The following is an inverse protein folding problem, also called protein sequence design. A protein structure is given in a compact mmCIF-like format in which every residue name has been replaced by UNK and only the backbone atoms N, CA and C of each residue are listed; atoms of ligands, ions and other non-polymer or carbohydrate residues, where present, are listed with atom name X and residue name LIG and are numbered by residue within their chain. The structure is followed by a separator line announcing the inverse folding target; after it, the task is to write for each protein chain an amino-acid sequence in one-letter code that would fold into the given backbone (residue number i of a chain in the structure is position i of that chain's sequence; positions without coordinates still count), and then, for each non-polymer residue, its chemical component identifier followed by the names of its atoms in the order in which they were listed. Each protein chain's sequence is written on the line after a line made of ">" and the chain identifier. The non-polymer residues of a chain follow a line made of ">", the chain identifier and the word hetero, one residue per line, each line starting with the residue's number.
data_IF_351965304495
#
_entry.id   IF_351965304495
#
_cell.length_a   1.000
_cell.length_b   1.000
_cell.length_c   1.000
_cell.angle_alpha   90.00
_cell.angle_beta   90.00
_cell.angle_gamma   90.00
#
_symmetry.space_group_name_H-M   'P 1'
#
loop_
_entity.id
_entity.type
_entity.pdbx_description
1 polymer ?
#
# COMPACT_ATOMS: atom_id res chain seq x y z
N UNK A 1 -4.70 16.86 23.52
CA UNK A 1 -4.42 15.25 23.30
C UNK A 1 -4.34 15.06 21.56
N UNK A 2 -3.46 14.30 20.91
CA UNK A 2 -3.26 14.69 19.53
C UNK A 2 -3.31 13.35 19.34
N UNK A 3 -3.88 12.22 18.19
CA UNK A 3 -3.78 11.10 17.71
C UNK A 3 -2.55 10.74 17.55
N UNK A 4 -1.54 11.41 17.11
CA UNK A 4 -0.10 11.21 17.24
C UNK A 4 0.77 11.00 18.60
N UNK A 5 0.65 11.89 19.60
CA UNK A 5 1.13 11.72 20.81
C UNK A 5 0.36 10.51 21.42
N UNK A 6 -1.13 10.52 21.23
CA UNK A 6 -1.71 9.19 22.04
C UNK A 6 -1.07 7.97 21.63
N UNK A 7 -0.62 7.67 20.00
CA UNK A 7 0.19 6.47 19.44
C UNK A 7 1.23 6.51 19.88
N UNK A 8 2.23 7.52 20.12
CA UNK A 8 3.73 7.85 20.64
C UNK A 8 3.33 7.15 21.94
N UNK A 9 2.70 8.02 23.19
CA UNK A 9 2.61 7.16 24.35
C UNK A 9 2.04 5.86 24.41
N UNK A 10 1.22 5.40 23.78
CA UNK A 10 0.75 3.74 23.49
C UNK A 10 2.34 2.81 23.41
N UNK A 11 3.25 3.40 22.67
CA UNK A 11 3.95 2.60 21.84
C UNK A 11 5.35 3.02 22.90
N UNK A 12 5.31 3.66 23.97
CA UNK A 12 6.35 3.96 24.77
C UNK A 12 6.89 2.53 25.78
N UNK A 13 5.21 2.13 26.52
CA UNK A 13 5.94 1.78 27.69
C UNK A 13 5.52 0.19 27.87
N UNK A 14 5.66 -0.42 26.24
CA UNK A 14 5.18 -2.00 25.58
C UNK A 14 6.15 -2.60 26.16
N UNK A 15 5.48 -4.25 26.22
CA UNK A 15 4.43 -4.39 26.35
C UNK A 15 3.53 -4.24 27.78
N UNK A 16 3.77 -4.13 29.01
CA UNK A 16 2.73 -4.20 29.72
C UNK A 16 2.36 -2.69 30.37
N UNK A 17 2.49 -1.68 29.89
CA UNK A 17 2.87 -0.64 30.65
C UNK A 17 2.40 0.44 29.75
N UNK A 18 2.00 1.84 30.98
CA UNK A 18 0.90 2.55 30.76
C UNK A 18 1.83 4.03 30.99
N UNK A 19 1.89 5.15 30.14
CA UNK A 19 2.44 6.41 29.77
C UNK A 19 1.40 7.13 29.09
N UNK A 20 1.06 8.79 30.25
CA UNK A 20 0.63 9.49 29.97
C UNK A 20 1.34 10.47 29.72
N UNK A 21 0.98 11.78 28.38
CA UNK A 21 1.85 13.01 28.43
C UNK A 21 0.81 13.98 28.16
N UNK A 22 0.87 15.40 28.85
CA UNK A 22 0.22 15.86 28.87
C UNK A 22 0.16 17.17 27.91
N UNK A 23 -0.80 17.93 27.67
CA UNK A 23 -0.29 18.88 26.48
C UNK A 23 0.63 19.82 26.57
N UNK A 24 0.69 20.42 27.97
CA UNK A 24 1.72 21.46 28.49
C UNK A 24 3.16 20.75 28.07
N UNK A 25 3.35 19.54 28.72
CA UNK A 25 4.25 18.56 28.90
C UNK A 25 5.14 17.99 26.89
N UNK A 26 4.18 18.47 26.37
CA UNK A 26 4.28 17.45 24.95
C UNK A 26 5.71 17.43 24.07
N UNK A 27 5.90 19.25 24.42
CA UNK A 27 7.01 19.91 23.65
C UNK A 27 8.35 19.00 24.22
N UNK A 28 8.16 19.82 25.22
CA UNK A 28 9.37 19.34 26.03
C UNK A 28 9.60 17.63 26.49
N UNK A 29 8.83 16.82 26.39
CA UNK A 29 9.00 15.67 26.01
C UNK A 29 9.53 15.17 25.23
N UNK A 30 8.65 15.64 23.82
CA UNK A 30 9.38 15.47 22.44
C UNK A 30 10.55 15.85 21.59
N UNK A 31 11.21 17.16 22.64
CA UNK A 31 11.95 17.83 22.17
C UNK A 31 13.63 16.81 21.85
N UNK A 32 13.52 15.72 22.86
CA UNK A 32 15.10 14.75 22.85
C UNK A 32 14.95 13.37 22.12
N UNK A 33 13.14 13.82 21.80
CA UNK A 33 13.24 12.07 21.28
C UNK A 33 13.78 12.40 19.66
N UNK A 34 14.32 10.89 19.31
CA UNK A 34 14.49 10.72 17.93
C UNK A 34 13.66 10.59 16.99
N UNK A 35 13.92 11.20 15.80
CA UNK A 35 12.89 11.87 14.30
C UNK A 35 12.18 10.84 14.14
N UNK A 36 12.97 9.25 14.37
CA UNK A 36 11.99 8.11 14.01
C UNK A 36 10.72 7.93 14.71
N UNK A 37 10.37 8.48 16.05
CA UNK A 37 9.81 8.39 16.48
C UNK A 37 7.92 9.12 16.00
N UNK A 38 8.55 9.76 15.15
CA UNK A 38 7.20 10.65 14.52
C UNK A 38 6.54 9.83 13.44
N UNK A 39 5.39 9.73 14.26
CA UNK A 39 4.23 9.10 13.34
C UNK A 39 4.34 9.06 11.57
N UNK A 40 4.53 8.42 10.92
CA UNK A 40 4.72 8.76 9.52
C UNK A 40 5.75 9.18 8.98
N UNK A 41 6.81 9.21 9.48
CA UNK A 41 8.61 9.20 9.25
C UNK A 41 8.80 7.85 9.13
N UNK A 42 8.84 7.30 7.87
CA UNK A 42 9.25 5.95 7.46
C UNK A 42 10.93 5.71 7.76
N UNK A 43 11.18 4.77 7.96
CA UNK A 43 13.10 4.51 7.96
C UNK A 43 13.88 5.16 7.13
N UNK A 44 13.26 5.00 5.90
CA UNK A 44 14.15 5.75 5.26
C UNK A 44 14.47 7.21 5.37
N UNK A 45 13.33 7.78 5.22
CA UNK A 45 13.36 9.68 5.73
C UNK A 45 13.54 9.85 7.06
N UNK A 46 13.48 9.47 7.78
CA UNK A 46 14.59 9.35 8.92
C UNK A 46 15.98 9.08 9.25
N UNK A 47 16.14 8.12 8.05
CA UNK A 47 17.94 8.28 7.58
C UNK A 47 18.07 9.15 7.26
N UNK A 48 17.29 10.18 6.02
CA UNK A 48 17.72 10.80 5.07
C UNK A 48 17.97 12.61 6.22
N UNK A 49 17.22 12.21 7.30
CA UNK A 49 17.16 13.50 8.39
C UNK A 49 18.39 13.43 9.36
N UNK A 50 18.72 12.22 9.58
CA UNK A 50 20.13 11.80 10.57
C UNK A 50 20.92 12.14 9.82
N UNK A 51 20.81 11.71 8.06
CA UNK A 51 22.28 12.08 7.92
C UNK A 51 22.61 13.94 7.34
N UNK A 52 21.00 14.54 7.52
CA UNK A 52 21.34 16.46 7.19
C UNK A 52 21.37 16.46 8.86
N UNK A 53 21.85 15.86 9.79
CA UNK A 53 22.21 16.56 11.47
C UNK A 53 20.86 16.90 12.17
N UNK A 54 19.61 16.28 11.63
CA UNK A 54 18.81 16.04 12.45
C UNK A 54 18.28 14.74 13.33
N UNK A 55 18.58 14.32 14.15
CA UNK A 55 18.57 13.25 14.77
C UNK A 55 16.86 13.20 15.73
N UNK A 56 16.84 14.70 16.39
CA UNK A 56 15.80 14.45 17.22
C UNK A 56 14.77 15.57 17.35
N UNK A 57 13.40 15.76 17.84
CA UNK A 57 12.62 16.59 17.44
C UNK A 57 12.95 18.11 17.79
N UNK A 58 13.73 18.58 19.01
CA UNK A 58 14.45 19.71 18.54
C UNK A 58 15.01 20.32 17.70
N UNK A 59 15.97 19.53 16.90
CA UNK A 59 16.22 19.74 15.84
C UNK A 59 15.56 20.08 14.40
N UNK A 60 14.04 19.44 14.61
CA UNK A 60 13.47 19.87 13.41
C UNK A 60 12.38 20.99 13.57
N UNK A 61 12.31 21.19 15.25
CA UNK A 61 11.86 22.30 15.75
C UNK A 61 12.57 23.84 15.18
N UNK A 62 13.76 23.30 15.32
CA UNK A 62 14.80 24.60 15.21
C UNK A 62 15.03 24.95 13.48
N UNK A 63 14.96 23.90 12.54
CA UNK A 63 15.46 23.69 11.41
C UNK A 63 14.39 24.97 10.49
N UNK A 64 15.46 25.18 9.50
CA UNK A 64 14.31 25.57 8.37
C UNK A 64 14.09 25.14 7.52
N UNK A 65 12.38 25.34 7.63
CA UNK A 65 11.47 24.92 6.38
C UNK A 65 12.15 24.55 5.18
N UNK A 66 12.48 25.26 4.57
CA UNK A 66 13.22 25.04 3.47
C UNK A 66 14.20 23.53 3.32
N UNK A 67 14.88 23.72 3.78
CA UNK A 67 16.02 22.68 4.30
C UNK A 67 15.38 21.20 4.73
N UNK A 68 14.13 21.34 5.44
CA UNK A 68 13.12 20.23 5.68
C UNK A 68 12.62 19.89 4.69
N UNK A 69 11.83 21.15 3.45
CA UNK A 69 11.35 20.69 3.09
C UNK A 69 12.28 19.91 1.15
N UNK A 70 13.49 20.36 1.41
CA UNK A 70 14.51 19.47 0.20
C UNK A 70 14.53 17.98 1.34
N UNK A 71 14.38 17.63 1.90
CA UNK A 71 14.63 16.43 2.62
C UNK A 71 13.15 15.38 2.48
N UNK A 72 12.53 16.27 2.75
CA UNK A 72 10.66 15.37 3.12
C UNK A 72 9.66 15.79 2.06
N UNK A 73 9.85 16.57 1.30
CA UNK A 73 9.11 17.60 0.34
C UNK A 73 8.17 18.24 1.58
N UNK A 74 6.98 17.62 0.39
CA UNK A 74 5.53 18.26 0.91
C UNK A 74 4.65 17.80 2.77
N UNK A 75 5.91 16.70 3.13
CA UNK A 75 5.91 16.33 4.48
C UNK A 75 6.13 17.10 5.40
N UNK A 76 7.30 18.16 5.07
CA UNK A 76 8.25 19.50 6.04
C UNK A 76 7.85 19.60 7.25
N UNK A 77 6.54 20.33 6.46
CA UNK A 77 5.55 21.12 7.56
C UNK A 77 4.94 20.16 8.66
N UNK A 78 4.40 19.33 8.25
CA UNK A 78 3.65 18.01 8.89
C UNK A 78 4.59 17.65 10.16
N UNK A 79 5.79 17.35 9.83
CA UNK A 79 6.68 16.58 10.17
C UNK A 79 6.99 17.65 11.63
N UNK A 80 7.76 18.99 11.09
CA UNK A 80 8.01 20.04 12.02
C UNK A 80 6.89 20.13 12.98
N UNK A 81 5.57 20.49 12.87
CA UNK A 81 4.54 20.24 13.38
C UNK A 81 4.28 19.14 14.20
N UNK A 82 4.27 18.20 13.82
CA UNK A 82 4.30 16.35 14.67
C UNK A 82 5.80 16.76 15.77
N UNK A 83 6.66 17.40 15.74
CA UNK A 83 7.88 17.68 16.45
C UNK A 83 7.64 18.30 17.61
N UNK A 84 7.08 19.42 17.58
CA UNK A 84 5.98 20.12 18.83
C UNK A 84 4.93 20.11 19.80
N UNK A 85 4.29 18.16 19.10
CA UNK A 85 3.44 18.13 19.50
C UNK A 85 1.92 18.68 18.65
N UNK A 86 1.81 18.80 17.87
CA UNK A 86 0.83 19.49 17.25
C UNK A 86 0.18 18.71 15.70
N UNK A 87 -1.17 18.14 15.84
CA UNK A 87 -1.36 17.07 15.37
C UNK A 87 -3.12 17.74 14.68
N UNK A 88 -3.34 18.52 13.69
CA UNK A 88 -4.83 18.78 13.33
C UNK A 88 -5.36 18.18 12.79
N UNK A 89 -5.20 16.78 12.30
CA UNK A 89 -5.81 15.86 11.53
C UNK A 89 -6.67 15.05 11.99
N UNK A 90 -8.38 15.32 11.85
CA UNK A 90 -9.19 14.52 12.56
C UNK A 90 -8.62 12.68 13.27
N UNK A 91 -9.74 12.48 13.94
CA UNK A 91 -9.91 11.02 13.77
C UNK A 91 -11.16 10.46 12.54
N UNK A 92 -10.47 9.85 12.05
CA UNK A 92 -11.41 9.38 10.65
C UNK A 92 -11.53 8.14 11.18
N UNK A 93 -13.10 7.60 10.82
CA UNK A 93 -13.24 5.78 10.70
C UNK A 93 -13.46 6.04 9.66
N UNK A 94 -13.66 6.65 8.77
CA UNK A 94 -14.26 6.16 7.11
C UNK A 94 -13.10 6.56 6.44
N UNK A 95 -12.59 4.99 5.72
CA UNK A 95 -11.83 5.23 4.46
C UNK A 95 -12.15 4.86 3.31
N UNK A 96 -12.11 5.30 2.26
CA UNK A 96 -12.74 5.14 1.12
C UNK A 96 -11.27 4.44 0.58
N UNK A 97 -11.48 3.14 0.44
CA UNK A 97 -10.30 2.56 -0.03
C UNK A 97 -9.66 3.09 -1.53
N UNK A 98 -8.08 2.99 -2.10
CA UNK A 98 -7.75 3.85 -3.05
C UNK A 98 -7.42 2.61 -3.95
N UNK A 99 -7.57 1.45 -3.77
CA UNK A 99 -6.73 0.09 -4.43
C UNK A 99 -7.69 -1.24 -3.40
N UNK A 100 -7.48 -2.11 -3.89
CA UNK A 100 -7.33 -2.86 -3.58
C UNK A 100 -6.63 -4.02 -4.27
N UNK A 101 -5.92 -5.26 -2.84
CA UNK A 101 -4.78 -6.17 -3.44
C UNK A 101 -4.86 -7.29 -2.59
N UNK A 102 -4.46 -8.06 -3.55
CA UNK A 102 -3.60 -9.45 -2.80
C UNK A 102 -2.71 -10.18 -3.29
N UNK A 103 -1.70 -10.64 -2.26
CA UNK A 103 -0.77 -11.21 -2.42
C UNK A 103 -0.15 -12.50 -1.66
N UNK A 104 0.56 -13.21 -2.49
CA UNK A 104 1.19 -14.58 -1.48
C UNK A 104 2.97 -14.96 -1.56
N UNK A 105 3.08 -15.09 -0.38
CA UNK A 105 4.57 -15.72 -0.28
C UNK A 105 4.26 -17.09 -0.44
N UNK A 106 5.91 -17.47 -0.90
CA UNK A 106 5.54 -19.24 -1.57
C UNK A 106 6.41 -19.57 -0.32
N UNK A 107 6.15 -21.06 -0.57
CA UNK A 107 7.43 -21.54 0.86
C UNK A 107 8.74 -21.76 0.06
N UNK A 108 8.67 -22.24 -1.06
CA UNK A 108 9.48 -22.40 -2.48
C UNK A 108 9.23 -21.26 -3.59
N UNK A 109 10.75 -20.83 -4.14
CA UNK A 109 10.52 -19.92 -5.07
C UNK A 109 10.14 -20.96 -5.97
N UNK A 110 8.92 -19.85 -7.01
CA UNK A 110 8.66 -20.34 -8.38
C UNK A 110 9.07 -19.94 -9.49
N UNK A 111 9.48 -20.47 -10.23
CA UNK A 111 9.93 -20.53 -11.98
C UNK A 111 9.19 -20.38 -12.67
N UNK A 112 8.51 -21.27 -13.08
CA UNK A 112 7.19 -21.82 -13.76
C UNK A 112 6.48 -20.47 -13.90
N UNK A 113 6.07 -20.01 -15.41
CA UNK A 113 5.25 -19.68 -16.15
C UNK A 113 3.64 -20.17 -15.01
N UNK A 114 3.63 -21.53 -15.50
CA UNK A 114 2.10 -22.65 -15.48
C UNK A 114 1.84 -21.97 -13.68
N UNK A 115 3.25 -22.34 -12.79
CA UNK A 115 3.08 -22.02 -11.45
C UNK A 115 2.46 -20.73 -10.76
N UNK A 116 3.21 -20.00 -11.75
CA UNK A 116 2.86 -18.87 -11.31
C UNK A 116 1.35 -18.00 -12.10
N UNK A 117 1.03 -18.53 -13.07
CA UNK A 117 -0.38 -18.47 -13.43
C UNK A 117 -1.41 -18.88 -12.49
N UNK A 118 -1.51 -20.29 -12.09
CA UNK A 118 -2.11 -20.35 -11.27
C UNK A 118 -2.65 -19.74 -9.63
N UNK A 119 -1.24 -19.21 -9.62
CA UNK A 119 -1.36 -18.27 -8.16
C UNK A 119 -1.90 -17.02 -8.51
N UNK A 120 -1.43 -16.48 -9.51
CA UNK A 120 -2.06 -15.36 -10.19
C UNK A 120 -3.85 -15.33 -10.20
N UNK A 121 -4.35 -16.25 -11.13
CA UNK A 121 -5.62 -16.87 -11.37
C UNK A 121 -6.34 -16.76 -9.84
N UNK A 122 -5.92 -17.35 -8.75
CA UNK A 122 -6.48 -17.42 -7.43
C UNK A 122 -6.24 -15.74 -6.93
N UNK A 123 -5.27 -15.10 -7.10
CA UNK A 123 -5.22 -13.78 -6.43
C UNK A 123 -6.17 -12.28 -7.48
N UNK A 124 -6.52 -12.78 -8.91
CA UNK A 124 -7.57 -11.93 -9.56
C UNK A 124 -9.08 -12.49 -8.98
N UNK A 125 -9.08 -13.56 -8.57
CA UNK A 125 -10.38 -14.07 -8.03
C UNK A 125 -10.71 -13.64 -6.46
N UNK A 126 -10.04 -13.78 -5.68
CA UNK A 126 -9.67 -12.90 -4.27
C UNK A 126 -9.97 -11.71 -5.05
N UNK A 127 -9.61 -10.46 -5.36
CA UNK A 127 -9.36 -9.10 -5.43
C UNK A 127 -10.68 -8.92 -6.24
N UNK A 128 -11.21 -9.81 -7.32
CA UNK A 128 -12.93 -9.62 -8.33
C UNK A 128 -13.42 -9.62 -6.72
N UNK A 129 -13.97 -10.80 -6.11
CA UNK A 129 -14.48 -10.93 -5.10
C UNK A 129 -14.66 -9.69 -3.78
N UNK A 130 -13.75 -9.12 -3.70
CA UNK A 130 -13.69 -7.89 -2.74
C UNK A 130 -13.99 -6.46 -3.33
N UNK A 131 -13.98 -6.72 -4.75
CA UNK A 131 -14.25 -5.39 -5.82
C UNK A 131 -15.85 -5.85 -6.11
N UNK A 132 -16.79 -6.73 -6.02
CA UNK A 132 -18.32 -7.18 -6.33
C UNK A 132 -18.91 -7.06 -4.74
N UNK A 133 -18.03 -7.20 -3.70
CA UNK A 133 -18.86 -7.21 -2.15
C UNK A 133 -18.36 -5.43 -1.81
N UNK A 134 -17.83 -4.42 -2.67
CA UNK A 134 -17.65 -3.07 -2.22
C UNK A 134 -18.90 -2.63 -3.44
N UNK A 135 -19.36 -3.14 -4.76
CA UNK A 135 -20.05 -2.74 -5.54
C UNK A 135 -19.15 -1.76 -6.34
N UNK A 136 -17.75 -1.74 -6.21
CA UNK A 136 -16.52 -0.85 -7.00
C UNK A 136 -16.10 -1.95 -8.48
N UNK A 137 -15.51 -1.08 -9.27
CA UNK A 137 -14.74 -1.34 -10.11
C UNK A 137 -13.37 -0.85 -10.26
N UNK A 138 -12.34 -1.49 -11.25
CA UNK A 138 -10.58 -0.92 -11.17
C UNK A 138 -10.71 -0.39 -12.09
N UNK A 139 -9.98 0.67 -12.65
CA UNK A 139 -9.45 1.48 -14.44
C UNK A 139 -7.84 1.09 -13.98
N UNK A 140 -7.12 0.37 -13.29
CA UNK A 140 -5.74 -0.13 -13.46
C UNK A 140 -5.22 -1.16 -12.66
N UNK A 141 -4.60 -2.00 -13.27
CA UNK A 141 -4.31 -3.63 -13.02
C UNK A 141 -2.47 -3.17 -12.07
N UNK A 142 -2.09 -3.48 -11.55
CA UNK A 142 -0.36 -3.96 -10.87
C UNK A 142 -0.26 -5.23 -10.29
N UNK A 143 0.50 -5.86 -11.43
CA UNK A 143 1.14 -7.16 -11.00
C UNK A 143 2.52 -6.88 -9.87
N UNK A 144 2.37 -7.79 -9.09
CA UNK A 144 3.99 -7.45 -7.97
C UNK A 144 4.43 -8.62 -8.05
N UNK A 145 5.83 -8.66 -8.34
CA UNK A 145 6.38 -9.71 -8.14
C UNK A 145 7.74 -9.53 -6.94
N UNK A 146 8.12 -10.45 -6.37
CA UNK A 146 9.38 -10.59 -5.20
C UNK A 146 10.33 -11.51 -5.87
N UNK A 147 11.51 -11.44 -6.00
CA UNK A 147 12.81 -12.12 -6.12
C UNK A 147 13.00 -12.94 -5.09
N UNK A 148 13.76 -13.47 -4.93
CA UNK A 148 14.47 -14.50 -3.75
C UNK A 148 15.11 -13.70 -3.45
N UNK A 149 16.15 -12.35 -3.83
CA UNK A 149 17.03 -11.34 -3.48
C UNK A 149 16.11 -10.33 -2.74
N UNK A 150 14.99 -10.25 -2.55
CA UNK A 150 14.05 -9.61 -2.13
C UNK A 150 13.88 -8.09 -2.92
N UNK A 151 14.70 -8.17 -4.16
CA UNK A 151 14.07 -7.09 -5.33
C UNK A 151 12.25 -6.87 -5.29
N UNK A 152 12.30 -6.17 -5.49
CA UNK A 152 10.63 -6.08 -6.05
C UNK A 152 10.47 -5.15 -7.24
N UNK A 153 9.77 -5.96 -8.02
CA UNK A 153 9.40 -5.80 -9.57
C UNK A 153 7.88 -5.25 -9.59
N UNK A 154 7.52 -4.47 -10.05
CA UNK A 154 5.70 -4.03 -10.41
C UNK A 154 5.86 -3.70 -11.92
N UNK A 155 4.39 -4.12 -12.00
CA UNK A 155 4.01 -3.94 -13.36
C UNK A 155 3.05 -2.83 -13.76
N UNK A 156 2.54 -2.41 -13.87
CA UNK A 156 0.94 -2.04 -14.16
C UNK A 156 0.21 -1.52 -15.58
N UNK A 157 -0.90 -1.61 -15.61
CA UNK A 157 -1.42 -1.64 -16.83
C UNK A 157 -2.98 -0.52 -16.73
N UNK A 158 -3.40 0.16 -17.27
CA UNK A 158 -4.84 0.83 -17.65
C UNK A 158 -5.43 0.08 -18.31
N UNK A 159 -6.53 0.16 -18.08
CA UNK A 159 -7.98 -0.83 -18.52
C UNK A 159 -8.49 -0.03 -19.25
N UNK A 160 -9.38 -0.24 -20.69
CA UNK A 160 -10.07 0.35 -21.14
C UNK A 160 -11.30 1.14 -20.68
N UNK A 161 -11.81 0.11 -19.76
CA UNK A 161 -13.06 0.16 -18.93
C UNK A 161 -12.98 -0.36 -17.30
N UNK A 162 -13.21 0.55 -16.05
CA UNK A 162 -13.20 -0.53 -15.36
C UNK A 162 -14.09 -1.75 -15.21
N UNK A 163 -13.46 -2.69 -14.48
CA UNK A 163 -14.42 -3.65 -14.70
C UNK A 163 -13.75 -4.32 -12.92
N UNK A 164 -14.94 -5.35 -12.62
CA UNK A 164 -14.70 -6.35 -11.49
C UNK A 164 -14.82 -7.42 -11.81
N UNK A 165 -14.65 -7.95 -13.05
CA UNK A 165 -14.82 -9.24 -13.84
C UNK A 165 -12.91 -9.97 -13.83
N UNK A 166 -13.49 -11.16 -12.40
CA UNK A 166 -11.99 -11.91 -12.52
C UNK A 166 -11.50 -12.76 -14.08
N UNK A 167 -11.95 -12.87 -14.70
CA UNK A 167 -11.74 -13.42 -16.09
C UNK A 167 -10.76 -12.15 -16.68
N UNK A 168 -11.48 -10.98 -16.92
CA UNK A 168 -11.15 -9.54 -17.94
C UNK A 168 -10.06 -9.45 -16.83
N UNK A 169 -9.33 -8.96 -15.47
CA UNK A 169 -8.91 -8.57 -14.77
C UNK A 169 -7.30 -9.80 -14.63
N UNK A 170 -7.89 -10.97 -14.91
CA UNK A 170 -6.87 -12.07 -15.12
C UNK A 170 -6.49 -12.08 -16.39
N UNK A 171 -6.87 -11.92 -17.82
CA UNK A 171 -6.12 -11.91 -19.00
C UNK A 171 -5.29 -10.75 -19.11
N UNK A 172 -5.98 -9.67 -18.56
CA UNK A 172 -5.03 -8.48 -18.58
C UNK A 172 -3.57 -8.51 -17.63
N UNK A 173 -3.57 -9.39 -16.56
CA UNK A 173 -2.64 -9.36 -15.82
C UNK A 173 -1.31 -10.57 -16.27
N UNK A 174 -2.24 -11.69 -16.67
CA UNK A 174 -1.28 -12.61 -17.30
C UNK A 174 -0.26 -12.20 -18.61
N UNK A 175 -0.77 -10.94 -19.05
CA UNK A 175 0.14 -10.46 -20.18
C UNK A 175 1.67 -9.78 -19.91
N UNK A 176 1.12 -9.29 -18.38
CA UNK A 176 1.98 -8.36 -17.47
C UNK A 176 3.56 -9.38 -17.30
N UNK A 177 2.37 -10.91 -16.70
CA UNK A 177 2.94 -11.85 -16.32
C UNK A 177 4.30 -12.07 -17.06
N UNK A 178 3.78 -13.09 -18.59
CA UNK A 178 4.24 -13.48 -19.39
C UNK A 178 5.37 -12.68 -19.71
N UNK A 179 5.64 -10.86 -19.90
CA UNK A 179 6.51 -10.79 -20.27
C UNK A 179 7.71 -10.65 -18.95
N UNK A 180 7.44 -11.02 -17.75
CA UNK A 180 8.52 -11.00 -16.68
C UNK A 180 9.39 -12.33 -16.67
N UNK A 181 8.55 -13.33 -16.61
CA UNK A 181 9.01 -15.01 -16.58
C UNK A 181 9.84 -15.15 -17.60
N UNK A 182 11.03 -15.53 -17.45
CA UNK A 182 12.27 -15.50 -18.07
C UNK A 182 12.99 -17.17 -17.32
N UNK A 183 13.70 -17.64 -18.39
CA UNK A 183 14.28 -19.01 -17.84
C UNK A 183 14.99 -18.53 -17.00
N UNK A 184 15.66 -19.04 -15.33
CA UNK A 184 16.65 -18.70 -14.76
C UNK A 184 15.85 -17.92 -13.49
N UNK A 185 14.79 -17.25 -13.77
CA UNK A 185 14.23 -16.24 -13.09
C UNK A 185 13.19 -17.25 -12.11
N UNK A 186 13.26 -16.81 -10.85
CA UNK A 186 12.34 -17.52 -9.78
C UNK A 186 11.58 -16.17 -8.93
N UNK A 187 10.45 -16.46 -8.40
CA UNK A 187 9.92 -15.36 -7.55
C UNK A 187 9.62 -16.04 -6.26
N UNK A 188 9.71 -15.52 -5.21
CA UNK A 188 9.42 -15.43 -3.61
C UNK A 188 8.19 -15.45 -3.65
N UNK A 189 7.30 -13.94 -4.20
CA UNK A 189 6.55 -13.50 -3.71
C UNK A 189 5.36 -13.60 -5.19
N UNK A 190 4.10 -13.65 -5.13
CA UNK A 190 3.43 -12.89 -6.34
C UNK A 190 2.25 -11.49 -5.39
N UNK A 191 1.61 -10.85 -6.43
CA UNK A 191 0.56 -9.82 -5.52
C UNK A 191 -0.21 -9.56 -6.71
N UNK A 192 -1.34 -9.06 -6.45
CA UNK A 192 -1.84 -9.10 -7.56
C UNK A 192 -2.63 -7.64 -7.35
N UNK A 193 -3.32 -6.26 -7.76
CA UNK A 193 -3.84 -5.54 -6.99
C UNK A 193 -4.45 -4.04 -8.22
N UNK A 194 -5.60 -3.68 -7.71
CA UNK A 194 -6.69 -3.13 -9.14
C UNK A 194 -6.67 -1.68 -7.94
N UNK A 195 -6.49 -0.44 -8.29
CA UNK A 195 -6.47 0.88 -8.34
C UNK A 195 -7.51 2.02 -9.17
N UNK A 196 -7.55 3.10 -9.09
CA UNK A 196 -8.77 3.74 -9.80
C UNK A 196 -9.69 3.59 -9.35
N UNK A 197 -10.41 3.04 -8.52
CA UNK A 197 -11.29 2.25 -8.04
C UNK A 197 -12.63 3.95 -8.19
N UNK A 198 -13.83 2.96 -8.94
CA UNK A 198 -14.56 3.76 -9.20
C UNK A 198 -16.20 3.21 -9.31
N UNK A 199 -17.36 3.50 -9.64
CA UNK A 199 -18.48 2.46 -10.14
C UNK A 199 -17.97 1.72 -11.35
N UNK A 200 -18.84 0.54 -11.98
CA UNK A 200 -18.21 -0.06 -13.27
C UNK A 200 -19.07 0.66 -13.91
N UNK A 201 -18.01 1.02 -15.19
CA UNK A 201 -18.09 1.59 -16.43
C UNK A 201 -19.62 0.49 -17.11
N UNK A 202 -20.25 0.96 -17.85
CA UNK A 202 -21.55 0.74 -18.65
C UNK A 202 -20.37 -0.39 -19.54
N UNK A 203 -21.12 -1.57 -19.53
CA UNK A 203 -20.55 -2.38 -20.75
C UNK A 203 -20.25 -2.48 -21.92
N UNK A 204 -19.05 -2.16 -22.48
CA UNK A 204 -18.99 -2.05 -23.98
C UNK A 204 -19.61 -3.17 -24.46
N UNK A 205 -19.81 -2.72 -25.87
CA UNK A 205 -19.98 -4.15 -27.28
C UNK A 205 -18.85 -4.82 -27.31
N UNK A 206 -17.55 -4.90 -26.62
CA UNK A 206 -16.03 -6.09 -26.67
C UNK A 206 -16.91 -6.69 -25.46
N UNK A 207 -17.43 -6.38 -24.63
CA UNK A 207 -17.59 -7.45 -23.21
C UNK A 207 -18.89 -8.44 -23.71
N UNK A 208 -19.74 -7.66 -24.81
CA UNK A 208 -20.53 -8.72 -25.33
C UNK A 208 -20.38 -10.14 -26.35
N UNK A 209 -19.39 -9.34 -27.21
CA UNK A 209 -18.67 -10.14 -28.22
C UNK A 209 -17.86 -11.32 -27.60
N UNK A 210 -17.02 -11.17 -26.59
CA UNK A 210 -16.60 -12.21 -25.89
C UNK A 210 -17.20 -13.10 -25.02
N UNK A 211 -17.95 -13.91 -25.95
CA UNK A 211 -19.18 -14.96 -25.40
C UNK A 211 -17.86 -16.21 -25.14
N UNK A 212 -17.53 -16.03 -23.34
CA UNK A 212 -16.88 -16.89 -22.41
C UNK A 212 -18.25 -17.34 -21.46
N UNK A 213 -18.05 -18.79 -21.83
CA UNK A 213 -19.07 -19.55 -21.72
C UNK A 213 -19.81 -19.53 -19.79
N UNK A 214 -20.85 -19.87 -19.99
CA UNK A 214 -21.90 -20.03 -18.27
C UNK A 214 -21.22 -20.79 -17.55
N UNK A 215 -20.06 -22.22 -18.02
CA UNK A 215 -19.67 -22.84 -17.20
C UNK A 215 -18.88 -21.60 -16.03
N UNK A 216 -17.72 -20.75 -16.28
CA UNK A 216 -17.19 -19.75 -15.36
C UNK A 216 -17.82 -19.01 -14.94
N UNK A 217 -19.09 -18.53 -14.44
CA UNK A 217 -19.97 -17.77 -13.88
C UNK A 217 -20.88 -18.92 -12.90
N UNK A 218 -20.90 -20.29 -13.32
CA UNK A 218 -21.19 -21.21 -12.39
C UNK A 218 -19.92 -21.86 -11.61
N UNK A 219 -19.10 -21.15 -11.37
CA UNK A 219 -17.72 -21.95 -11.20
C UNK A 219 -17.52 -20.74 -9.55
N UNK A 220 -18.14 -19.09 -10.17
CA UNK A 220 -17.78 -17.76 -9.13
C UNK A 220 -18.87 -17.38 -8.39
N UNK A 221 -19.91 -18.50 -8.86
CA UNK A 221 -21.16 -18.79 -7.50
C UNK A 221 -21.68 -19.50 -6.60
N UNK A 222 -20.28 -20.70 -6.75
CA UNK A 222 -20.52 -21.93 -5.77
C UNK A 222 -19.08 -21.84 -4.80
N UNK A 223 -18.48 -20.32 -4.80
CA UNK A 223 -17.29 -20.12 -3.53
C UNK A 223 -18.05 -19.05 -3.18
#
# INVERSE_FOLDING_TARGET
>A
PTKSLAKMASDRDKPDGFFAVGQLEAKSWLAPQPVSVLFGLGKSAAGRLNAAGYGTCSDLVEADIRQLTAILGKQAKRIQDLATGIDTRPVTTERIAKSISSETTFHADLGTFSDLEAELEVLCLKVSARLKNSAIAGGRITLKLKRPDHQILTRSQTLQSRTDKAHLLFAAARKLLLAEVKPGRSFRLIGFGVDQLGAPDAPSLLDIEGGFSDRQNKLEAAM
#
